data_IF_813458837010
#
_entry.id   IF_813458837010
#
_cell.length_a   1.000
_cell.length_b   1.000
_cell.length_c   1.000
_cell.angle_alpha   90.00
_cell.angle_beta   90.00
_cell.angle_gamma   90.00
#
_symmetry.space_group_name_H-M   'P 1'
#
loop_
_entity.id
_entity.type
_entity.pdbx_description
1 polymer ?
#
# COMPACT_ATOMS: atom_id res chain seq x y z
N UNK A 1 2.84 -4.77 -25.16
CA UNK A 1 2.23 -4.31 -24.01
C UNK A 1 3.51 -2.94 -24.16
N UNK A 2 3.80 -2.17 -24.71
CA UNK A 2 4.38 -1.03 -24.90
C UNK A 2 3.31 -0.28 -25.45
N UNK A 3 2.15 -0.10 -25.98
CA UNK A 3 0.98 0.37 -26.11
C UNK A 3 0.15 1.03 -25.35
N UNK A 4 0.04 0.30 -24.36
CA UNK A 4 -0.83 0.81 -23.07
C UNK A 4 -0.21 1.76 -22.17
N UNK A 5 0.99 1.60 -21.71
CA UNK A 5 1.62 2.55 -21.28
C UNK A 5 1.99 3.82 -21.55
N UNK A 6 2.00 4.26 -22.97
CA UNK A 6 1.53 5.51 -23.19
C UNK A 6 0.53 6.37 -23.10
N UNK A 7 -0.93 5.70 -23.21
CA UNK A 7 -2.51 6.30 -22.62
C UNK A 7 -2.13 6.70 -21.33
N UNK A 8 -1.19 6.16 -20.48
CA UNK A 8 -1.51 6.60 -19.16
C UNK A 8 -0.82 7.56 -18.95
N UNK A 9 0.06 8.17 -19.59
CA UNK A 9 1.17 9.23 -19.34
C UNK A 9 0.34 10.24 -19.68
N UNK A 10 -0.41 10.10 -21.00
CA UNK A 10 -0.58 11.18 -21.62
C UNK A 10 -2.01 12.16 -20.96
N UNK A 11 -2.64 11.55 -19.97
CA UNK A 11 -3.96 11.87 -19.20
C UNK A 11 -3.27 13.03 -18.12
N UNK A 12 -1.77 13.08 -18.10
CA UNK A 12 -1.42 13.63 -16.58
C UNK A 12 -0.94 15.26 -17.59
N UNK A 13 -1.65 15.68 -18.56
CA UNK A 13 -1.83 16.74 -19.34
C UNK A 13 -2.80 17.23 -19.87
N UNK A 14 -3.60 17.62 -19.03
CA UNK A 14 -4.62 18.31 -19.27
C UNK A 14 -4.66 19.92 -18.99
N UNK A 15 -5.06 20.41 -19.75
CA UNK A 15 -5.00 21.96 -20.37
C UNK A 15 -4.87 22.80 -19.37
N UNK A 16 -4.19 23.71 -19.23
CA UNK A 16 -3.92 25.06 -18.44
C UNK A 16 -4.65 26.01 -19.44
N UNK A 17 -5.85 26.04 -19.12
CA UNK A 17 -6.14 27.15 -19.83
C UNK A 17 -8.12 27.45 -19.27
N UNK A 18 -8.53 27.84 -18.59
CA UNK A 18 -9.69 29.00 -18.16
C UNK A 18 -9.75 29.70 -16.98
N UNK A 19 -8.54 30.73 -16.84
CA UNK A 19 -7.99 31.77 -15.87
C UNK A 19 -9.57 32.74 -15.81
N UNK A 20 -11.09 32.31 -16.09
CA UNK A 20 -11.93 33.47 -15.20
C UNK A 20 -11.46 33.51 -13.92
N UNK A 21 -11.28 34.95 -13.54
CA UNK A 21 -11.40 35.28 -12.13
C UNK A 21 -12.97 35.68 -11.84
N UNK A 22 -13.48 34.87 -11.66
CA UNK A 22 -14.78 34.69 -10.58
C UNK A 22 -14.08 34.61 -9.03
N UNK A 23 -14.55 35.59 -8.56
CA UNK A 23 -15.06 35.63 -6.96
C UNK A 23 -15.49 34.01 -6.20
N UNK A 24 -14.26 33.24 -6.53
CA UNK A 24 -14.74 31.98 -6.15
C UNK A 24 -14.51 31.31 -5.03
N UNK A 25 -15.49 31.11 -4.02
CA UNK A 25 -15.60 30.55 -2.56
C UNK A 25 -14.42 29.86 -2.06
N UNK A 26 -13.75 29.76 -1.17
CA UNK A 26 -12.25 28.84 -0.77
C UNK A 26 -12.64 27.36 -0.85
N UNK A 27 -12.14 26.64 -1.63
CA UNK A 27 -12.07 25.34 -1.29
C UNK A 27 -11.17 25.12 -0.51
N UNK A 28 -11.79 22.91 -0.48
CA UNK A 28 -11.01 22.63 0.68
C UNK A 28 -8.94 22.61 0.75
N UNK A 29 -8.61 22.14 -0.58
CA UNK A 29 -7.52 21.89 -0.97
C UNK A 29 -6.71 23.52 -1.37
N UNK A 30 -6.79 24.14 -0.10
CA UNK A 30 -6.27 25.30 -0.47
C UNK A 30 -4.29 25.52 0.79
N UNK A 31 -4.06 25.41 0.62
CA UNK A 31 -2.46 25.99 1.03
C UNK A 31 -3.10 25.98 2.51
N UNK A 32 -2.22 25.43 3.69
CA UNK A 32 -2.63 25.63 4.97
C UNK A 32 -3.70 24.55 5.59
N UNK A 33 -4.49 24.20 4.53
CA UNK A 33 -5.58 22.98 5.44
C UNK A 33 -4.38 21.51 5.27
N UNK A 34 -5.24 21.02 6.09
CA UNK A 34 -4.82 19.42 6.57
C UNK A 34 -5.64 18.87 6.15
N UNK A 35 -5.71 17.61 5.54
CA UNK A 35 -6.49 16.10 5.94
C UNK A 35 -6.43 15.26 6.71
N UNK A 36 -7.67 14.22 7.12
CA UNK A 36 -7.04 13.08 7.39
C UNK A 36 -7.77 11.83 6.87
N UNK A 37 -8.06 10.44 6.51
CA UNK A 37 -8.87 9.60 5.80
C UNK A 37 -8.54 8.00 6.52
N UNK A 38 -9.15 7.33 6.59
CA UNK A 38 -9.44 5.99 7.31
C UNK A 38 -10.06 5.58 5.99
N UNK A 39 -9.62 4.27 5.69
CA UNK A 39 -10.55 3.48 4.68
C UNK A 39 -9.31 1.50 4.68
N UNK A 40 -10.57 1.60 3.77
CA UNK A 40 -10.28 -0.78 3.44
C UNK A 40 -9.96 -0.49 1.93
N UNK A 41 -8.96 -1.29 1.75
CA UNK A 41 -8.32 -1.58 0.47
C UNK A 41 -8.36 -3.30 -0.06
N UNK A 42 -8.24 -3.48 -0.87
CA UNK A 42 -8.17 -4.59 -1.60
C UNK A 42 -6.86 -4.75 -2.68
N UNK A 43 -5.76 -5.88 -2.78
CA UNK A 43 -4.91 -5.91 -3.01
C UNK A 43 -4.52 -7.19 -4.34
N UNK A 44 -3.93 -6.81 -5.21
CA UNK A 44 -3.67 -7.49 -6.12
C UNK A 44 -1.99 -7.76 -6.45
N UNK A 45 -1.32 -8.95 -6.68
CA UNK A 45 0.11 -9.07 -6.86
C UNK A 45 0.23 -9.28 -7.83
N UNK A 46 1.31 -9.59 -8.93
CA UNK A 46 1.74 -9.99 -10.18
C UNK A 46 2.67 -11.35 -9.38
N UNK A 47 2.75 -11.84 -10.24
CA UNK A 47 3.61 -13.37 -9.94
C UNK A 47 4.83 -12.36 -9.76
N UNK A 48 5.89 -13.54 -9.33
CA UNK A 48 7.26 -12.97 -8.67
C UNK A 48 8.18 -14.37 -7.62
N UNK A 49 8.99 -14.11 -8.27
CA UNK A 49 10.31 -15.06 -7.42
C UNK A 49 10.46 -14.89 -6.23
N UNK A 50 10.50 -15.62 -5.65
CA UNK A 50 10.49 -15.81 -4.31
C UNK A 50 12.03 -16.52 -3.73
N UNK A 51 12.75 -16.19 -2.96
CA UNK A 51 13.86 -16.57 -2.62
C UNK A 51 13.99 -16.67 -1.24
N UNK A 52 14.82 -17.99 -0.50
CA UNK A 52 14.92 -18.00 0.64
C UNK A 52 16.02 -18.68 1.17
N UNK A 53 16.89 -18.31 1.72
CA UNK A 53 18.15 -18.51 2.79
C UNK A 53 18.25 -18.75 4.08
N UNK A 54 18.59 -19.43 4.40
CA UNK A 54 19.15 -19.76 5.87
C UNK A 54 19.91 -21.22 5.72
N UNK A 55 20.32 -21.51 7.22
CA UNK A 55 21.44 -22.33 7.72
C UNK A 55 20.51 -23.88 6.53
N UNK A 56 21.56 -24.19 5.70
CA UNK A 56 21.77 -25.83 4.87
C UNK A 56 20.32 -25.47 3.73
N UNK A 57 20.05 -24.21 3.55
CA UNK A 57 19.26 -24.15 2.35
C UNK A 57 19.53 -22.48 1.94
N UNK A 58 19.45 -22.80 0.49
CA UNK A 58 19.44 -21.31 -0.25
C UNK A 58 18.42 -21.74 -1.63
N UNK A 59 17.50 -21.58 -2.00
CA UNK A 59 16.43 -22.04 -3.08
C UNK A 59 15.44 -20.54 -3.31
N UNK A 60 14.88 -20.65 -4.65
CA UNK A 60 13.86 -19.99 -5.04
C UNK A 60 12.62 -20.76 -5.50
N UNK A 61 11.51 -20.26 -5.45
CA UNK A 61 10.44 -20.72 -6.23
C UNK A 61 9.76 -19.37 -7.57
N UNK A 62 9.90 -20.26 -8.67
CA UNK A 62 10.04 -19.25 -9.54
C UNK A 62 7.99 -18.97 -10.11
N UNK A 63 7.87 -18.12 -10.45
CA UNK A 63 6.33 -17.92 -10.82
C UNK A 63 5.37 -17.38 -9.64
N UNK A 64 5.99 -17.69 -8.57
CA UNK A 64 5.17 -17.61 -7.08
C UNK A 64 3.96 -16.79 -7.60
N UNK A 65 2.57 -17.18 -6.63
CA UNK A 65 1.27 -16.24 -7.09
C UNK A 65 1.02 -16.57 -5.57
N UNK A 66 0.51 -14.92 -5.13
CA UNK A 66 0.01 -14.74 -3.80
C UNK A 66 -1.78 -13.82 -4.07
N UNK A 67 -2.38 -14.22 -3.22
CA UNK A 67 -3.67 -13.08 -3.08
C UNK A 67 -3.41 -12.30 -1.59
N UNK A 68 -4.49 -11.45 -1.86
CA UNK A 68 -5.28 -10.68 -0.45
C UNK A 68 -6.19 -11.57 0.24
N UNK A 69 -6.16 -11.29 1.68
CA UNK A 69 -7.11 -11.84 2.70
C UNK A 69 -8.44 -11.35 2.84
N UNK A 70 -9.01 -10.71 2.71
CA UNK A 70 -10.06 -9.87 3.03
C UNK A 70 -10.98 -10.58 4.25
N UNK A 71 -11.17 -9.86 5.22
CA UNK A 71 -12.18 -10.44 6.19
C UNK A 71 -13.90 -10.72 5.58
N UNK A 72 -14.23 -11.73 5.47
CA UNK A 72 -15.76 -12.49 5.15
C UNK A 72 -16.99 -11.68 5.96
N UNK A 73 -16.37 -11.58 7.50
CA UNK A 73 -17.52 -10.70 8.44
C UNK A 73 -17.27 -9.29 8.04
N UNK A 74 -18.64 -8.78 7.99
CA UNK A 74 -18.78 -7.35 7.78
C UNK A 74 -18.73 -6.70 9.22
N UNK A 75 -18.95 -7.12 10.14
CA UNK A 75 -18.64 -6.71 11.47
C UNK A 75 -17.50 -6.42 11.82
N UNK A 76 -16.25 -6.90 11.25
CA UNK A 76 -15.20 -6.50 11.53
C UNK A 76 -14.45 -5.09 10.88
N UNK A 77 -15.32 -4.52 9.64
CA UNK A 77 -15.34 -3.45 9.14
C UNK A 77 -15.80 -2.18 9.73
N UNK A 78 -16.30 -2.42 10.94
CA UNK A 78 -17.13 -1.64 11.85
C UNK A 78 -17.15 -1.22 13.12
N UNK A 79 -16.63 -2.54 13.79
CA UNK A 79 -16.18 -2.53 15.02
C UNK A 79 -15.12 -1.87 15.63
N UNK A 80 -15.33 -0.74 15.93
CA UNK A 80 -14.26 -0.07 16.63
C UNK A 80 -13.01 -1.00 17.46
N UNK A 81 -13.02 -1.96 17.38
CA UNK A 81 -11.67 -2.90 18.11
C UNK A 81 -11.33 -3.67 16.90
N UNK A 82 -11.66 -3.87 16.12
CA UNK A 82 -11.42 -4.45 15.44
C UNK A 82 -10.83 -4.22 13.71
N UNK A 83 -11.09 -2.98 13.84
CA UNK A 83 -11.57 -1.82 12.49
C UNK A 83 -9.47 -2.11 11.90
N UNK A 84 -8.31 -2.45 12.66
CA UNK A 84 -7.38 -2.89 12.24
C UNK A 84 -7.20 -4.22 11.96
N UNK A 85 -7.75 -5.36 11.60
CA UNK A 85 -8.19 -6.83 11.54
C UNK A 85 -8.05 -6.86 10.04
N UNK A 86 -9.18 -6.51 8.88
CA UNK A 86 -9.38 -6.00 7.92
C UNK A 86 -8.32 -5.00 7.48
N UNK A 87 -7.93 -5.50 5.76
CA UNK A 87 -6.68 -4.42 4.78
C UNK A 87 -7.42 -2.89 5.30
N UNK A 88 -6.58 -2.23 5.39
CA UNK A 88 -6.71 -0.20 5.28
C UNK A 88 -5.97 -0.06 5.07
N UNK A 89 -6.18 1.28 4.84
CA UNK A 89 -5.07 2.34 4.64
C UNK A 89 -5.26 3.56 5.32
N UNK A 90 -4.18 4.70 5.84
CA UNK A 90 -4.96 5.35 6.59
C UNK A 90 -3.66 6.97 6.38
N UNK A 91 -4.10 7.85 6.21
CA UNK A 91 -3.46 9.02 5.69
C UNK A 91 -3.42 10.31 6.26
N UNK A 92 -2.52 10.76 6.57
CA UNK A 92 -3.04 12.56 6.96
C UNK A 92 -1.84 13.71 6.65
N UNK A 93 -2.60 14.24 5.71
CA UNK A 93 -1.70 15.25 4.86
C UNK A 93 -2.22 17.19 5.07
N UNK A 94 -0.93 17.39 4.47
CA UNK A 94 -1.07 19.35 4.65
C UNK A 94 -1.14 19.32 2.98
N UNK A 95 -1.73 20.91 2.73
CA UNK A 95 -1.69 21.43 1.34
C UNK A 95 -0.64 22.36 1.91
N UNK A 96 0.55 22.34 1.20
CA UNK A 96 1.84 23.08 1.42
C UNK A 96 1.93 23.96 0.40
N UNK A 97 0.61 24.23 -0.67
CA UNK A 97 0.51 25.07 -1.66
C UNK A 97 -0.61 24.60 -2.15
N UNK A 98 -1.56 25.67 -3.00
CA UNK A 98 -2.92 25.33 -3.24
C UNK A 98 -2.78 24.12 -4.52
N UNK A 99 -3.95 22.95 -3.90
CA UNK A 99 -3.62 21.82 -4.90
C UNK A 99 -3.21 20.87 -4.94
N UNK A 100 -1.34 21.10 -4.07
CA UNK A 100 -0.60 20.42 -3.64
C UNK A 100 -0.48 19.85 -2.32
N UNK A 101 -0.70 18.21 -1.95
CA UNK A 101 -0.55 18.09 -0.90
C UNK A 101 0.62 16.77 -0.14
N UNK A 102 1.28 17.08 0.69
CA UNK A 102 2.48 16.23 1.54
C UNK A 102 1.39 15.17 2.18
N UNK A 103 1.61 14.24 2.00
CA UNK A 103 0.94 12.85 2.71
C UNK A 103 1.64 12.18 3.72
N UNK A 104 1.95 11.68 4.86
CA UNK A 104 2.08 10.52 5.79
C UNK A 104 1.37 9.41 5.85
N UNK A 105 1.55 8.49 5.00
CA UNK A 105 0.62 7.21 4.76
C UNK A 105 0.82 5.87 5.55
N UNK A 106 -0.04 5.30 5.84
CA UNK A 106 -0.17 3.58 6.20
C UNK A 106 -0.54 3.26 5.81
N UNK A 107 -0.31 1.95 4.86
CA UNK A 107 -1.22 0.95 4.29
C UNK A 107 -0.41 -0.74 4.65
N UNK A 108 -1.98 -1.04 5.46
CA UNK A 108 -1.88 -2.32 5.83
C UNK A 108 -2.43 -3.43 4.75
N UNK A 109 -1.54 -4.14 4.29
CA UNK A 109 -2.10 -5.61 3.00
C UNK A 109 -1.83 -6.40 3.66
N UNK A 110 -2.20 -7.73 2.86
CA UNK A 110 -2.27 -8.64 3.25
C UNK A 110 -1.21 -9.45 1.77
N UNK A 111 -0.35 -10.21 2.56
CA UNK A 111 0.67 -11.12 0.99
C UNK A 111 0.56 -12.69 1.22
N UNK A 112 -0.02 -13.16 1.02
CA UNK A 112 -0.33 -14.72 1.20
C UNK A 112 0.08 -15.99 0.22
N UNK A 113 0.74 -16.14 -0.19
CA UNK A 113 1.32 -17.58 -1.08
C UNK A 113 0.02 -18.43 -1.14
N UNK A 114 -0.09 -18.25 -2.30
CA UNK A 114 -1.49 -19.06 -2.69
C UNK A 114 -0.95 -20.78 -2.34
N UNK A 115 -2.11 -21.46 -1.92
CA UNK A 115 -1.89 -23.13 -1.64
C UNK A 115 -2.09 -23.87 -3.20
N UNK A 116 -1.87 -24.78 -2.90
CA UNK A 116 -1.43 -25.77 -4.69
C UNK A 116 -0.40 -25.17 -5.48
N UNK A 117 0.12 -24.07 -5.02
CA UNK A 117 1.21 -23.42 -6.36
C UNK A 117 1.89 -24.27 -7.14
N UNK A 118 1.62 -24.05 -8.92
CA UNK A 118 2.66 -24.32 -9.37
C UNK A 118 3.28 -23.85 -9.56
N UNK A 119 5.20 -23.94 -9.21
CA UNK A 119 5.92 -22.82 -9.44
C UNK A 119 7.41 -24.29 -9.67
N UNK A 120 8.74 -22.90 -10.25
CA UNK A 120 9.85 -24.18 -10.53
C UNK A 120 10.79 -24.05 -9.25
N UNK A 121 11.16 -25.23 -8.52
CA UNK A 121 12.46 -25.11 -7.78
C UNK A 121 13.60 -24.81 -8.30
N UNK A 122 14.34 -23.92 -7.52
CA UNK A 122 15.89 -24.38 -8.41
C UNK A 122 16.28 -23.76 -6.43
N UNK A 123 17.27 -24.59 -6.30
CA UNK A 123 18.44 -24.25 -5.76
C UNK A 123 18.89 -25.20 -5.13
N UNK A 124 19.39 -25.47 -3.56
CA UNK A 124 19.79 -26.23 -2.51
C UNK A 124 19.10 -26.50 -1.55
N UNK A 125 19.28 -27.85 -1.02
CA UNK A 125 18.64 -28.02 0.37
C UNK A 125 19.70 -29.16 1.32
N UNK A 126 20.05 -29.19 1.79
CA UNK A 126 21.08 -29.55 2.33
C UNK A 126 20.63 -31.25 3.41
N UNK A 127 21.36 -31.66 3.22
CA UNK A 127 20.70 -33.35 3.57
C UNK A 127 20.48 -33.17 5.48
N UNK A 128 19.27 -33.87 5.52
CA UNK A 128 18.63 -33.52 6.45
C UNK A 128 17.74 -32.02 7.32
N UNK A 129 18.20 -31.23 6.68
CA UNK A 129 17.10 -30.36 6.73
C UNK A 129 15.85 -29.98 6.39
N UNK A 130 15.90 -30.81 4.99
CA UNK A 130 14.26 -30.68 5.05
C UNK A 130 13.81 -32.29 4.74
N UNK A 131 12.99 -32.90 5.29
CA UNK A 131 12.49 -34.17 5.27
C UNK A 131 10.61 -34.10 5.06
N UNK A 132 10.27 -32.84 5.02
CA UNK A 132 8.71 -33.17 4.78
C UNK A 132 8.04 -32.37 3.43
N UNK A 133 8.86 -31.32 3.20
CA UNK A 133 7.96 -30.22 2.05
C UNK A 133 8.45 -30.52 0.45
N UNK A 134 10.39 -30.28 0.13
CA UNK A 134 10.54 -30.40 -0.93
C UNK A 134 11.61 -31.85 -1.26
N UNK A 135 12.01 -32.41 0.32
CA UNK A 135 13.40 -32.86 0.43
C UNK A 135 14.78 -32.65 0.13
N UNK A 136 15.54 -32.97 0.59
CA UNK A 136 17.25 -32.34 0.34
C UNK A 136 17.46 -32.97 -0.67
N UNK A 137 18.63 -31.76 -1.38
CA UNK A 137 18.94 -32.46 -2.62
C UNK A 137 19.34 -30.98 -3.26
N UNK A 138 19.51 -30.76 -4.65
CA UNK A 138 20.32 -29.90 -5.49
C UNK A 138 19.29 -29.81 -6.74
N UNK A 139 18.36 -28.84 -6.89
CA UNK A 139 17.19 -28.74 -7.52
C UNK A 139 17.38 -27.88 -8.55
N UNK A 140 17.09 -27.47 -10.11
CA UNK A 140 17.34 -26.70 -11.53
C UNK A 140 15.58 -26.58 -12.38
N UNK A 141 15.03 -25.49 -11.73
CA UNK A 141 13.78 -25.51 -12.52
C UNK A 141 12.89 -27.23 -12.24
N UNK A 142 12.66 -27.36 -11.50
CA UNK A 142 12.43 -28.91 -10.98
C UNK A 142 10.24 -28.38 -10.64
N UNK A 143 9.79 -28.42 -11.41
CA UNK A 143 7.93 -28.55 -11.19
C UNK A 143 8.04 -28.83 -9.60
N UNK A 144 7.06 -28.29 -8.88
CA UNK A 144 6.64 -28.49 -7.73
C UNK A 144 5.27 -27.80 -7.45
N UNK A 145 4.22 -28.71 -6.67
CA UNK A 145 3.06 -28.09 -6.46
C UNK A 145 3.11 -28.01 -4.81
N UNK A 146 3.06 -26.60 -4.22
CA UNK A 146 3.17 -26.45 -3.33
C UNK A 146 1.96 -26.77 -2.22
N UNK A 147 2.18 -27.68 -0.83
CA UNK A 147 1.04 -27.52 -0.07
C UNK A 147 1.18 -26.79 1.05
N UNK A 148 0.35 -25.97 1.77
CA UNK A 148 -0.02 -25.01 2.48
C UNK A 148 0.23 -26.16 4.19
N UNK A 149 0.42 -27.27 4.30
CA UNK A 149 0.61 -28.12 5.61
C UNK A 149 1.85 -27.99 5.63
N UNK A 150 3.30 -27.92 4.22
CA UNK A 150 4.49 -28.16 4.47
C UNK A 150 5.06 -26.84 4.03
N UNK A 151 4.49 -25.94 3.46
CA UNK A 151 5.12 -24.96 2.99
C UNK A 151 4.11 -23.84 2.74
N UNK A 152 4.48 -22.81 3.56
CA UNK A 152 3.59 -21.86 3.49
C UNK A 152 4.63 -20.36 4.17
N UNK A 153 4.11 -19.46 3.01
CA UNK A 153 4.70 -17.86 3.50
C UNK A 153 3.55 -16.79 3.32
N UNK A 154 3.22 -16.26 4.82
CA UNK A 154 2.50 -15.02 4.42
C UNK A 154 2.52 -13.46 5.16
N UNK A 155 2.84 -12.57 4.64
CA UNK A 155 2.57 -11.39 5.29
C UNK A 155 1.29 -10.78 5.77
N UNK A 156 0.51 -11.68 6.29
CA UNK A 156 -1.25 -11.47 6.80
C UNK A 156 -1.60 -10.73 7.79
N UNK A 157 -0.27 -10.91 9.32
CA UNK A 157 -0.44 -9.75 10.13
C UNK A 157 0.04 -8.64 9.58
N UNK A 158 0.38 -8.37 8.59
CA UNK A 158 1.02 -7.08 7.63
C UNK A 158 1.86 -7.03 6.71
N UNK A 159 1.81 -7.01 5.42
CA UNK A 159 2.54 -6.39 4.65
C UNK A 159 2.33 -4.96 4.50
N UNK A 160 2.89 -4.04 5.66
CA UNK A 160 2.86 -2.72 5.95
C UNK A 160 3.45 -1.75 5.13
N UNK A 161 3.04 -0.67 4.05
CA UNK A 161 3.91 0.05 3.49
C UNK A 161 3.75 1.39 4.28
N UNK A 162 4.54 1.98 4.70
CA UNK A 162 4.94 3.46 5.42
C UNK A 162 5.97 4.22 4.27
N UNK A 163 4.50 5.36 4.00
CA UNK A 163 4.90 6.12 2.83
C UNK A 163 4.53 7.14 2.84
N UNK A 164 5.61 8.34 2.29
CA UNK A 164 5.39 9.65 1.84
C UNK A 164 4.71 9.85 0.40
N UNK A 165 3.73 10.75 0.28
CA UNK A 165 3.11 11.15 -0.88
C UNK A 165 3.06 12.24 -1.49
N UNK A 166 3.12 12.53 -2.23
CA UNK A 166 2.92 14.04 -3.39
C UNK A 166 1.75 13.80 -4.06
N UNK A 167 0.86 14.54 -4.00
CA UNK A 167 -1.14 14.57 -4.80
C UNK A 167 -0.60 15.86 -5.22
N UNK A 168 -1.26 15.95 -6.07
CA UNK A 168 -2.33 17.19 -6.79
C UNK A 168 -3.64 16.63 -6.88
N UNK A 169 -4.37 17.66 -6.35
CA UNK A 169 -5.83 17.60 -6.14
C UNK A 169 -6.85 18.80 -6.99
N UNK A 170 -7.42 18.38 -7.81
CA UNK A 170 -8.17 19.47 -8.65
C UNK A 170 -9.97 19.21 -8.83
N UNK A 171 -10.29 20.14 -8.59
CA UNK A 171 -11.80 19.92 -8.51
C UNK A 171 -12.27 20.55 -10.53
N UNK A 172 -13.10 19.48 -10.21
CA UNK A 172 -14.06 18.57 -11.40
C UNK A 172 -15.42 19.26 -11.51
N UNK A 173 -16.01 19.10 -10.49
CA UNK A 173 -17.72 19.88 -10.31
C UNK A 173 -18.02 20.30 -8.55
N UNK A 174 -18.22 21.52 -8.48
CA UNK A 174 -19.30 21.50 -7.08
C UNK A 174 -20.54 22.47 -6.69
N UNK A 175 -21.41 21.86 -6.60
CA UNK A 175 -22.83 22.51 -5.42
C UNK A 175 -22.45 23.30 -4.48
N UNK A 176 -22.96 24.67 -4.86
CA UNK A 176 -22.61 25.42 -3.26
C UNK A 176 -21.43 25.26 -2.89
N UNK A 177 -21.96 25.32 -1.64
CA UNK A 177 -21.15 24.78 -0.62
C UNK A 177 -21.27 23.11 0.03
N UNK A 178 -21.92 22.95 -0.16
CA UNK A 178 -22.79 21.34 -0.17
C UNK A 178 -21.77 20.32 -0.50
N UNK A 179 -21.45 20.04 -1.76
CA UNK A 179 -20.82 19.70 -2.55
C UNK A 179 -20.18 19.90 -3.08
N UNK A 180 -18.95 19.04 -3.61
CA UNK A 180 -17.45 19.10 -4.32
C UNK A 180 -16.63 17.63 -4.90
N UNK A 181 -16.96 17.48 -6.10
CA UNK A 181 -16.42 16.40 -6.59
C UNK A 181 -14.63 17.00 -7.15
N UNK A 182 -13.76 16.24 -6.93
CA UNK A 182 -12.77 16.41 -7.16
C UNK A 182 -11.55 14.89 -7.80
N UNK A 183 -10.55 15.45 -8.32
CA UNK A 183 -9.68 14.42 -8.55
C UNK A 183 -8.61 14.39 -7.76
N UNK A 184 -7.52 13.20 -7.70
CA UNK A 184 -6.42 13.27 -6.81
C UNK A 184 -5.72 12.18 -7.61
N UNK A 185 -4.74 12.86 -8.36
CA UNK A 185 -3.61 11.79 -8.34
C UNK A 185 -1.90 12.42 -7.81
N UNK A 186 -1.39 11.98 -7.47
CA UNK A 186 0.03 11.28 -6.84
C UNK A 186 0.74 10.30 -7.34
N UNK A 187 2.05 10.56 -6.22
CA UNK A 187 3.04 9.45 -6.05
C UNK A 187 3.59 9.26 -5.09
N UNK A 188 4.28 8.04 -3.86
CA UNK A 188 4.63 7.66 -3.58
C UNK A 188 5.78 6.89 -3.33
N UNK A 189 6.37 7.42 -2.14
CA UNK A 189 7.61 6.22 -1.91
C UNK A 189 7.90 5.88 -0.24
N UNK A 190 8.20 4.70 -0.01
CA UNK A 190 8.48 4.47 1.63
C UNK A 190 9.05 3.40 1.93
N UNK A 191 8.87 2.35 2.80
CA UNK A 191 9.54 1.47 3.42
C UNK A 191 8.36 0.30 3.78
N UNK A 192 8.75 -0.97 4.00
CA UNK A 192 7.81 -1.62 3.69
C UNK A 192 8.73 -2.92 5.10
N UNK A 193 7.55 -3.10 6.57
CA UNK A 193 7.80 -3.59 7.57
C UNK A 193 6.27 -4.76 7.57
N UNK A 194 7.15 -6.00 7.53
CA UNK A 194 6.69 -7.27 7.36
C UNK A 194 6.62 -7.92 8.38
N UNK A 195 5.30 -8.10 8.58
CA UNK A 195 4.88 -9.30 9.68
C UNK A 195 5.11 -11.00 8.90
N UNK A 196 6.01 -11.19 9.08
CA UNK A 196 6.13 -12.80 8.11
C UNK A 196 5.54 -13.84 8.86
N UNK A 197 4.98 -15.15 8.66
CA UNK A 197 4.71 -16.10 9.14
C UNK A 197 5.17 -17.38 8.02
N UNK A 198 6.13 -17.84 8.20
CA UNK A 198 6.87 -19.06 7.42
C UNK A 198 7.09 -20.28 7.86
N UNK A 199 5.90 -21.24 7.19
CA UNK A 199 6.14 -23.06 7.25
C UNK A 199 7.26 -23.15 6.37
N UNK A 200 7.81 -24.37 6.65
CA UNK A 200 8.93 -24.76 5.89
C UNK A 200 10.04 -25.85 6.82
N UNK A 201 10.20 -26.71 6.14
CA UNK A 201 11.06 -27.90 6.55
C UNK A 201 11.03 -28.62 8.11
N UNK A 202 9.27 -28.44 8.31
CA UNK A 202 8.34 -28.76 9.63
C UNK A 202 8.58 -27.92 10.30
N UNK A 203 9.19 -26.87 10.55
CA UNK A 203 8.55 -25.90 11.52
C UNK A 203 7.91 -24.80 10.65
N UNK A 204 6.69 -24.79 12.12
CA UNK A 204 5.61 -24.10 11.64
C UNK A 204 5.52 -23.04 12.61
N UNK A 205 4.62 -22.10 11.94
CA UNK A 205 4.26 -20.92 13.02
C UNK A 205 5.30 -19.41 13.50
N UNK A 206 6.16 -19.65 12.46
CA UNK A 206 7.47 -18.58 12.66
C UNK A 206 7.16 -17.50 12.12
N UNK A 207 6.75 -16.68 13.39
CA UNK A 207 6.04 -15.12 13.11
C UNK A 207 7.96 -14.68 13.34
N UNK A 208 7.68 -13.55 12.72
CA UNK A 208 8.78 -12.58 12.45
C UNK A 208 8.20 -11.45 12.03
N UNK A 209 9.12 -10.13 12.58
CA UNK A 209 8.70 -8.64 12.23
C UNK A 209 10.47 -8.22 11.49
N UNK A 210 10.37 -7.64 9.96
CA UNK A 210 11.34 -6.86 9.73
C UNK A 210 11.09 -5.94 8.59
N UNK A 211 12.07 -4.81 8.89
CA UNK A 211 12.01 -3.74 8.38
C UNK A 211 12.35 -4.20 6.33
N UNK A 212 11.60 -4.61 5.48
CA UNK A 212 11.76 -5.42 4.57
C UNK A 212 12.54 -5.12 3.58
N UNK A 213 11.78 -4.03 3.08
CA UNK A 213 12.52 -2.86 1.80
C UNK A 213 11.83 -1.61 1.26
N UNK A 214 11.47 -1.41 0.52
CA UNK A 214 10.95 -0.05 0.32
C UNK A 214 9.93 -0.23 -0.98
N UNK A 215 9.31 0.43 -1.32
CA UNK A 215 7.70 0.59 -2.60
C UNK A 215 7.66 1.55 -2.78
N UNK A 216 8.07 2.07 -4.42
CA UNK A 216 7.42 2.88 -4.92
C UNK A 216 5.76 3.05 -5.32
N UNK A 217 4.99 3.96 -5.43
CA UNK A 217 4.00 3.65 -5.86
C UNK A 217 3.21 5.09 -6.78
N UNK A 218 2.09 4.70 -7.45
CA UNK A 218 1.07 6.14 -7.98
C UNK A 218 -0.01 5.79 -8.00
N UNK A 219 -0.81 7.14 -7.61
CA UNK A 219 -2.29 6.61 -7.56
C UNK A 219 -2.95 7.52 -7.99
N UNK A 220 -4.43 7.09 -8.39
CA UNK A 220 -5.66 8.46 -8.64
C UNK A 220 -6.57 8.09 -8.11
N UNK A 221 -7.71 8.77 -7.62
CA UNK A 221 -8.82 8.80 -6.85
C UNK A 221 -9.88 9.78 -7.22
N UNK A 222 -11.47 9.53 -6.99
CA UNK A 222 -11.96 10.47 -6.98
C UNK A 222 -12.33 10.96 -5.35
N UNK A 223 -12.57 12.13 -5.24
CA UNK A 223 -13.16 12.53 -4.03
C UNK A 223 -14.49 13.28 -3.67
N UNK A 224 -15.11 12.75 -3.15
CA UNK A 224 -16.95 13.47 -3.05
C UNK A 224 -17.03 14.20 -1.59
N UNK A 225 -16.92 15.68 -1.32
CA UNK A 225 -16.74 16.07 -0.40
C UNK A 225 -17.56 16.84 0.07
N UNK A 226 -18.10 16.77 0.98
CA UNK A 226 -19.39 16.85 1.43
C UNK A 226 -19.27 18.54 2.96
N UNK A 227 -19.99 19.45 2.64
CA UNK A 227 -19.73 21.02 3.32
C UNK A 227 -18.50 21.39 3.64
N UNK A 228 -17.53 20.95 2.93
CA UNK A 228 -16.34 21.57 2.81
C UNK A 228 -15.20 20.52 3.99
N UNK A 229 -16.24 19.93 4.86
CA UNK A 229 -15.26 19.35 6.04
C UNK A 229 -14.98 17.55 5.75
N UNK A 230 -16.49 17.10 5.39
CA UNK A 230 -16.15 15.69 5.38
C UNK A 230 -16.09 15.00 3.96
N UNK A 231 -15.32 14.11 3.78
CA UNK A 231 -15.43 13.22 2.17
C UNK A 231 -15.52 11.79 2.10
N UNK A 232 -15.87 11.12 1.22
CA UNK A 232 -15.88 9.79 1.08
C UNK A 232 -14.53 10.03 -0.71
N UNK A 233 -13.54 9.19 -0.06
CA UNK A 233 -12.44 8.49 -1.21
C UNK A 233 -12.82 7.53 -2.00
N UNK A 234 -12.46 7.31 -3.42
CA UNK A 234 -12.45 5.95 -4.29
C UNK A 234 -11.30 5.68 -5.04
N UNK A 235 -10.62 4.61 -5.08
CA UNK A 235 -9.75 5.16 -6.01
C UNK A 235 -8.65 4.01 -5.96
N UNK A 236 -7.83 3.99 -6.67
CA UNK A 236 -6.96 3.07 -7.01
C UNK A 236 -5.12 3.27 -7.29
N UNK A 237 -4.02 2.59 -6.55
CA UNK A 237 -3.07 2.74 -6.22
C UNK A 237 -2.14 1.40 -6.93
N UNK A 238 -0.92 1.47 -7.41
CA UNK A 238 -0.58 0.67 -7.71
C UNK A 238 1.13 1.02 -8.31
N UNK A 239 2.10 -0.14 -7.96
CA UNK A 239 3.47 0.10 -8.02
C UNK A 239 4.33 -0.88 -7.81
N UNK A 240 5.60 -0.54 -7.12
CA UNK A 240 6.67 -1.87 -7.44
C UNK A 240 7.03 -2.18 -5.91
N UNK A 241 7.40 -2.99 -5.33
CA UNK A 241 7.64 -3.30 -4.27
C UNK A 241 8.66 -4.24 -4.02
N UNK A 242 10.08 -4.38 -3.58
CA UNK A 242 11.20 -4.68 -3.13
C UNK A 242 11.18 -5.02 -1.85
N UNK A 243 11.14 -6.47 -1.47
CA UNK A 243 11.13 -6.96 -0.02
C UNK A 243 12.91 -7.66 -0.54
N UNK A 244 14.05 -7.10 0.60
CA UNK A 244 15.02 -7.27 -0.21
C UNK A 244 15.77 -8.31 1.08
N UNK A 245 14.99 -8.13 2.06
CA UNK A 245 15.19 -8.59 3.65
C UNK A 245 13.94 -9.16 4.71
N UNK A 246 12.94 -10.17 4.61
CA UNK A 246 12.56 -10.36 5.08
C UNK A 246 12.74 -11.66 6.23
N UNK A 247 12.51 -11.24 7.41
CA UNK A 247 13.11 -12.07 8.05
C UNK A 247 11.99 -13.60 8.55
N UNK A 248 12.86 -15.19 8.06
CA UNK A 248 12.16 -15.83 8.14
C UNK A 248 12.39 -17.05 9.38
N UNK A 249 13.32 -16.68 10.22
CA UNK A 249 13.44 -17.53 11.69
C UNK A 249 13.42 -16.79 12.94
N UNK A 250 12.61 -16.36 13.73
CA UNK A 250 12.82 -15.83 15.14
C UNK A 250 14.47 -15.83 16.01
N UNK A 251 15.06 -16.95 15.70
CA UNK A 251 16.14 -16.98 15.98
C UNK A 251 17.57 -17.16 15.39
N UNK A 252 16.89 -17.07 14.09
CA UNK A 252 18.42 -16.76 12.97
C UNK A 252 17.98 -15.54 11.97
N UNK A 253 18.83 -14.80 12.01
CA UNK A 253 19.21 -13.36 11.46
C UNK A 253 19.66 -13.68 10.03
N UNK A 254 19.78 -14.98 10.02
CA UNK A 254 20.80 -15.43 8.30
C UNK A 254 19.77 -16.11 7.48
N UNK A 255 18.40 -16.44 7.99
CA UNK A 255 17.25 -17.05 7.57
C UNK A 255 16.68 -15.87 7.21
N UNK A 256 16.43 -15.42 5.72
CA UNK A 256 15.36 -14.27 5.29
C UNK A 256 14.86 -14.74 3.89
N UNK A 257 13.49 -14.22 3.06
CA UNK A 257 13.27 -14.39 2.56
C UNK A 257 13.39 -13.03 1.56
N UNK A 258 13.86 -13.16 0.00
CA UNK A 258 13.56 -11.72 -0.86
C UNK A 258 12.60 -11.95 -2.27
N UNK A 259 11.93 -10.83 -2.81
CA UNK A 259 10.89 -10.79 -3.82
C UNK A 259 10.51 -9.85 -3.96
N UNK A 260 10.15 -9.05 -5.77
CA UNK A 260 9.80 -8.04 -6.02
C UNK A 260 8.83 -8.02 -6.83
N UNK A 261 7.87 -7.32 -7.01
CA UNK A 261 6.82 -7.49 -7.30
C UNK A 261 5.95 -6.12 -7.71
N UNK A 262 4.88 -6.21 -8.57
CA UNK A 262 3.74 -5.40 -8.61
C UNK A 262 2.64 -5.65 -7.70
N UNK A 263 2.15 -4.86 -7.42
CA UNK A 263 0.92 -4.82 -6.94
C UNK A 263 -0.21 -4.04 -7.67
N UNK A 264 -1.30 -3.64 -7.50
CA UNK A 264 -2.31 -3.27 -7.70
C UNK A 264 -3.50 -3.07 -6.60
N UNK A 265 -3.83 -1.86 -6.10
CA UNK A 265 -5.03 -1.77 -4.79
C UNK A 265 -5.99 -0.74 -5.17
N UNK A 266 -7.19 -1.33 -4.53
CA UNK A 266 -8.29 -0.33 -5.06
C UNK A 266 -8.68 -0.14 -3.76
N UNK A 267 -9.04 1.04 -2.57
CA UNK A 267 -9.14 1.41 -1.93
C UNK A 267 -10.39 2.48 -1.89
N UNK A 268 -11.61 2.58 -0.68
CA UNK A 268 -12.39 3.44 -0.24
C UNK A 268 -11.94 4.10 1.27
N UNK A 269 -12.60 5.33 1.53
CA UNK A 269 -11.85 5.85 2.51
C UNK A 269 -13.07 6.71 2.88
N UNK A 270 -13.04 7.01 3.94
CA UNK A 270 -13.85 8.27 4.63
C UNK A 270 -12.79 8.78 5.20
N UNK A 271 -12.97 10.67 4.99
CA UNK A 271 -11.73 11.82 5.62
C UNK A 271 -12.79 12.46 6.57
N UNK A 272 -11.52 14.00 6.50
CA UNK A 272 -11.80 14.93 7.02
C UNK A 272 -10.87 15.81 6.89
N UNK A 273 -11.49 17.26 6.60
CA UNK A 273 -10.80 18.68 6.31
C UNK A 273 -10.15 19.47 7.74
N UNK A 274 -9.18 19.84 7.92
CA UNK A 274 -8.83 20.01 8.32
C UNK A 274 -8.49 22.01 8.15
N UNK A 275 -8.89 23.01 9.03
CA UNK A 275 -8.78 24.18 8.70
C UNK A 275 -8.19 25.00 9.94
N UNK A 276 -6.96 25.37 9.78
CA UNK A 276 -6.38 26.70 10.55
C UNK A 276 -6.11 27.52 10.47
N UNK A 277 -7.52 28.33 10.75
CA UNK A 277 -7.24 29.99 10.74
C UNK A 277 -6.06 30.62 11.03
N UNK A 278 -5.37 31.72 9.98
CA UNK A 278 -4.24 32.04 10.29
C UNK A 278 -4.82 33.10 11.33
N UNK A 279 -3.78 33.24 12.26
CA UNK A 279 -3.83 34.18 13.82
C UNK A 279 -3.99 35.47 12.45
N UNK A 280 -5.05 36.02 12.83
CA UNK A 280 -4.95 37.55 12.39
C UNK A 280 -4.33 38.10 13.19
N UNK A 281 -3.08 39.22 12.33
CA UNK A 281 -2.40 40.18 12.77
C UNK A 281 -3.18 41.38 13.47
N UNK A 282 -3.61 40.89 14.60
CA UNK A 282 -3.59 42.37 15.08
C UNK A 282 -3.24 43.68 14.84
N UNK A 283 -3.98 44.17 13.89
CA UNK A 283 -2.83 45.49 13.37
C UNK A 283 -3.31 46.82 14.61
N UNK A 284 -1.86 46.87 15.44
CA UNK A 284 -1.63 47.57 16.39
C UNK A 284 -1.43 48.91 15.97
N UNK A 285 -1.60 49.28 14.71
CA UNK A 285 -1.39 50.57 13.90
C UNK A 285 -2.45 51.19 13.11
N UNK A 286 -3.63 50.59 13.71
CA UNK A 286 -5.11 51.63 12.73
C UNK A 286 -5.20 52.73 14.02
N UNK A 287 -5.17 54.19 13.59
CA UNK A 287 -5.06 55.32 13.87
C UNK A 287 -6.79 55.70 14.66
N UNK A 288 -6.62 55.17 15.23
CA UNK A 288 -8.17 55.68 16.04
C UNK A 288 -8.60 57.09 15.39
N UNK A 289 -9.63 57.42 14.27
CA UNK A 289 -10.23 58.72 14.40
C UNK A 289 -11.42 58.79 15.10
#
# INVERSE_FOLDING_TARGET
MARIISVLLLSIILPQGLNAQSNRKPYSFQKGNFFGYWGYNRSFYTKSDLYFTGEGYDFHLDGSVAKDNPSTQFKQYINPTTLTVPQFNARFGYYFKDHYAVSLGYDHMKYIFQDQNNVLLSGTIDPGVDNVTFGSGTYVNTPVTTDRNTFHYENSNGLNYIRVELTRTDRLFAIGKSFTLSSNAGIGAGAILSYNDFNFAGQKDMVTISLSGYALSGHASLRFEFWNHLFLRTGVSGGYMNQKHVKTRPDDDSAYAHQQYGYLQFDTALGFMFYVKPKEKKCNTCPHF
#
